data_IF_174450058186
#
_entry.id   IF_174450058186
#
_cell.length_a   1.000
_cell.length_b   1.000
_cell.length_c   1.000
_cell.angle_alpha   90.00
_cell.angle_beta   90.00
_cell.angle_gamma   90.00
#
_symmetry.space_group_name_H-M   'P 1'
#
loop_
_entity.id
_entity.type
_entity.pdbx_description
1 polymer ?
#
# COMPACT_ATOMS: atom_id res chain seq x y z
N UNK A 1 -19.00 4.99 -0.64
CA UNK A 1 -18.61 5.46 0.88
C UNK A 1 -19.38 3.93 1.67
N UNK A 2 -18.86 3.46 2.76
CA UNK A 2 -19.78 2.89 3.39
C UNK A 2 -19.16 3.06 4.60
N UNK A 3 -20.18 2.60 6.22
CA UNK A 3 -19.73 2.52 7.34
C UNK A 3 -19.25 1.01 7.54
N UNK A 4 -18.48 1.33 8.51
CA UNK A 4 -17.54 0.04 9.12
C UNK A 4 -16.91 0.01 10.54
N UNK A 5 -17.19 -0.96 10.71
CA UNK A 5 -16.83 -1.11 12.58
C UNK A 5 -15.47 -1.65 13.08
N UNK A 6 -15.19 -0.88 13.72
CA UNK A 6 -13.44 -1.48 14.14
C UNK A 6 -13.90 -2.42 14.95
N UNK A 7 -13.05 -3.17 15.25
CA UNK A 7 -13.49 -4.66 15.76
C UNK A 7 -11.93 -4.90 16.23
N UNK A 8 -11.00 -4.44 16.22
CA UNK A 8 -9.62 -4.49 17.31
C UNK A 8 -8.84 -3.53 17.10
N UNK A 9 -7.71 -2.95 17.99
CA UNK A 9 -6.86 -1.94 17.77
C UNK A 9 -5.54 -2.72 18.43
N UNK A 10 -4.14 -2.58 17.71
CA UNK A 10 -3.06 -3.03 18.77
C UNK A 10 -1.47 -2.32 17.99
N UNK A 11 -0.84 -2.12 18.61
CA UNK A 11 0.20 -1.59 18.15
C UNK A 11 1.65 -2.88 17.93
N UNK A 12 1.75 -2.85 16.66
CA UNK A 12 2.86 -3.70 16.13
C UNK A 12 3.84 -3.59 15.70
N UNK A 13 5.14 -3.33 16.43
CA UNK A 13 6.75 -2.74 15.80
C UNK A 13 6.04 -1.74 15.81
N UNK A 14 5.47 -0.72 16.70
CA UNK A 14 5.22 0.76 17.04
C UNK A 14 4.75 1.48 15.79
N UNK A 15 3.51 0.81 14.82
CA UNK A 15 2.97 0.54 14.30
C UNK A 15 1.07 0.49 14.61
N UNK A 16 0.89 1.26 14.65
CA UNK A 16 -0.88 0.88 15.02
C UNK A 16 -1.46 -0.29 13.91
N UNK A 17 -2.10 -1.30 14.25
CA UNK A 17 -2.64 -1.90 13.36
C UNK A 17 -4.06 -1.99 13.93
N UNK A 18 -5.45 -2.05 12.40
CA UNK A 18 -6.74 -2.23 13.11
C UNK A 18 -7.10 -3.20 11.69
N UNK A 19 -7.96 -3.93 12.56
CA UNK A 19 -8.88 -4.89 12.27
C UNK A 19 -10.16 -4.05 11.89
N UNK A 20 -11.05 -4.07 11.29
CA UNK A 20 -12.15 -3.20 10.35
C UNK A 20 -13.73 -3.91 9.62
N UNK A 21 -14.48 -4.24 10.32
CA UNK A 21 -15.20 -4.77 9.46
C UNK A 21 -16.12 -4.00 8.53
N UNK A 22 -16.18 -4.87 7.30
CA UNK A 22 -16.58 -3.76 5.91
C UNK A 22 -16.94 -4.95 5.06
N UNK A 23 -18.24 -5.30 4.50
CA UNK A 23 -18.68 -6.08 3.90
C UNK A 23 -18.36 -5.68 2.44
N UNK A 24 -18.39 -7.01 1.61
CA UNK A 24 -18.25 -6.86 0.21
C UNK A 24 -17.36 -5.69 -0.08
N UNK A 25 -15.96 -4.86 0.47
CA UNK A 25 -15.00 -4.05 -0.48
C UNK A 25 -13.86 -5.34 -1.34
N UNK A 26 -13.73 -6.06 -1.63
CA UNK A 26 -13.01 -6.99 -2.08
C UNK A 26 -11.98 -6.21 -3.22
N UNK A 27 -11.11 -5.71 -2.33
CA UNK A 27 -10.08 -4.87 -2.84
C UNK A 27 -9.26 -5.92 -3.75
N UNK A 28 -8.58 -4.88 -4.83
CA UNK A 28 -7.31 -5.78 -5.78
C UNK A 28 -6.02 -5.65 -5.54
N UNK A 29 -5.17 -6.23 -5.83
CA UNK A 29 -3.73 -5.51 -5.27
C UNK A 29 -3.80 -4.19 -6.07
N UNK A 30 -2.65 -3.27 -5.57
CA UNK A 30 -2.68 -2.01 -5.77
C UNK A 30 -3.46 -1.28 -5.72
N UNK A 31 -4.61 -1.55 -5.21
CA UNK A 31 -5.64 -0.58 -4.54
C UNK A 31 -5.46 -0.21 -2.92
N UNK A 32 -5.92 1.09 -3.02
CA UNK A 32 -6.12 1.66 -1.63
C UNK A 32 -7.43 2.23 -1.03
N UNK A 33 -7.72 2.56 0.33
CA UNK A 33 -8.60 2.56 0.92
C UNK A 33 -8.91 4.62 1.17
N UNK A 34 -9.61 5.07 1.36
CA UNK A 34 -9.75 6.69 1.84
C UNK A 34 -10.71 5.99 3.17
N UNK A 35 -10.20 6.46 4.58
CA UNK A 35 -10.82 6.84 5.68
C UNK A 35 -11.33 8.42 5.85
N UNK A 36 -12.69 8.31 6.22
CA UNK A 36 -13.06 9.88 5.98
C UNK A 36 -13.44 10.34 7.86
N UNK A 37 -13.11 11.26 7.89
CA UNK A 37 -13.54 12.10 9.52
C UNK A 37 -14.24 13.42 8.89
N UNK A 38 -15.39 12.83 9.02
CA UNK A 38 -16.27 14.26 8.31
C UNK A 38 -16.08 15.92 8.76
N UNK A 39 -16.28 16.50 7.94
CA UNK A 39 -16.10 18.20 8.18
C UNK A 39 -14.11 18.21 8.78
N UNK A 40 -13.63 17.28 8.49
CA UNK A 40 -12.53 17.57 9.60
C UNK A 40 -10.93 17.21 8.37
N UNK A 41 -10.95 15.71 7.69
CA UNK A 41 -10.31 15.31 7.04
C UNK A 41 -10.38 14.24 6.24
N UNK A 42 -10.15 13.54 5.00
CA UNK A 42 -9.94 12.35 4.43
C UNK A 42 -8.15 11.76 4.51
N UNK A 43 -8.05 10.54 4.20
CA UNK A 43 -6.44 9.92 4.77
C UNK A 43 -6.81 8.68 3.65
N UNK A 44 -6.13 8.86 2.71
CA UNK A 44 -5.34 7.51 1.80
C UNK A 44 -4.79 6.56 2.69
N UNK A 45 -4.86 5.44 2.77
CA UNK A 45 -4.62 4.13 3.35
C UNK A 45 -4.27 2.92 2.28
N UNK A 46 -2.96 2.51 2.41
CA UNK A 46 -2.93 1.23 1.49
C UNK A 46 -3.76 -0.39 2.62
N UNK A 47 -4.68 -0.70 1.63
CA UNK A 47 -4.82 -2.14 2.30
C UNK A 47 -3.49 -3.17 3.45
N UNK A 48 -3.60 -3.69 4.15
CA UNK A 48 -2.46 -4.73 4.34
C UNK A 48 -3.29 -5.90 4.26
N UNK A 49 -4.87 -6.32 4.57
CA UNK A 49 -5.07 -7.34 3.95
C UNK A 49 -6.94 -7.25 4.37
N UNK A 50 -7.21 -8.26 3.16
CA UNK A 50 -8.56 -8.37 3.04
C UNK A 50 -9.12 -9.87 3.39
N UNK A 51 -10.15 -10.31 4.37
CA UNK A 51 -10.51 -11.85 4.56
C UNK A 51 -11.61 -11.77 5.18
N UNK A 52 -12.99 -12.54 4.47
CA UNK A 52 -13.68 -12.69 5.50
C UNK A 52 -15.05 -11.27 6.13
N UNK A 53 -14.44 -10.80 5.15
CA UNK A 53 -15.36 -9.19 5.13
C UNK A 53 -14.12 -8.56 5.67
N UNK A 54 -13.20 -9.04 6.73
CA UNK A 54 -12.15 -8.08 7.90
C UNK A 54 -11.06 -7.40 6.83
N UNK A 55 -11.15 -5.97 7.00
CA UNK A 55 -10.14 -5.66 6.68
C UNK A 55 -8.76 -5.11 7.22
N UNK A 56 -7.72 -5.28 6.79
CA UNK A 56 -6.74 -4.81 8.01
C UNK A 56 -5.90 -3.85 6.93
N UNK A 57 -5.84 -3.08 8.31
CA UNK A 57 -4.70 -1.74 7.58
C UNK A 57 -3.71 -1.40 9.26
N UNK A 58 -2.76 -0.72 8.50
CA UNK A 58 -1.89 -0.10 9.48
C UNK A 58 -1.60 1.31 9.43
N UNK A 59 -1.59 2.10 10.72
CA UNK A 59 -1.74 3.44 10.44
C UNK A 59 0.00 3.84 11.10
N UNK A 60 0.58 4.59 10.89
CA UNK A 60 2.48 5.37 11.48
C UNK A 60 1.54 6.47 12.19
N UNK A 61 0.65 6.44 11.95
CA UNK A 61 0.58 8.00 12.66
C UNK A 61 -0.36 7.93 13.94
N UNK A 62 0.21 8.29 15.55
CA UNK A 62 -0.65 8.24 16.28
C UNK A 62 -1.58 9.61 16.58
N UNK A 63 -1.36 10.19 16.07
CA UNK A 63 -2.84 11.23 15.59
C UNK A 63 -3.41 10.66 14.85
N UNK A 64 -3.49 10.05 13.86
CA UNK A 64 -4.32 9.56 12.64
C UNK A 64 -5.29 8.45 13.70
N UNK A 65 -4.42 7.39 14.25
CA UNK A 65 -4.54 6.26 15.06
C UNK A 65 -5.83 6.38 16.29
N UNK A 66 -5.42 7.37 16.94
CA UNK A 66 -6.44 8.24 18.29
C UNK A 66 -7.52 8.33 17.67
N UNK A 67 -7.93 8.87 16.42
CA UNK A 67 -8.92 9.29 15.71
C UNK A 67 -9.91 8.24 15.44
N UNK A 68 -9.46 6.99 14.74
CA UNK A 68 -9.80 5.88 14.25
C UNK A 68 -10.58 4.80 15.40
N UNK A 69 -11.86 4.88 15.92
CA UNK A 69 -12.43 4.47 16.84
C UNK A 69 -13.70 4.01 16.56
N UNK A 70 -14.40 2.77 16.85
CA UNK A 70 -15.94 2.45 16.93
C UNK A 70 -16.32 2.33 15.73
N UNK A 71 -17.17 3.17 14.91
CA UNK A 71 -17.62 3.59 13.63
C UNK A 71 -16.51 4.52 12.56
N UNK A 72 -16.18 3.91 11.63
CA UNK A 72 -15.70 5.03 10.40
C UNK A 72 -16.04 4.86 9.06
N UNK A 73 -16.03 5.64 8.01
CA UNK A 73 -16.24 6.13 6.88
C UNK A 73 -15.45 5.51 6.22
N UNK A 74 -14.96 4.83 4.78
CA UNK A 74 -14.58 4.28 4.30
C UNK A 74 -15.41 4.22 2.49
N UNK A 75 -14.00 4.85 2.30
CA UNK A 75 -14.59 5.09 0.92
C UNK A 75 -13.31 3.91 -0.11
N UNK A 76 -13.36 3.27 -1.11
CA UNK A 76 -12.73 2.32 -2.01
C UNK A 76 -13.55 1.28 -2.00
N UNK A 77 -12.97 0.35 -2.58
CA UNK A 77 -11.25 0.46 -3.20
C UNK A 77 -10.83 1.78 -4.30
N UNK A 78 -10.20 1.98 -4.26
CA UNK A 78 -9.76 3.07 -5.21
C UNK A 78 -8.19 2.92 -6.10
N UNK A 79 -7.91 3.73 -6.91
CA UNK A 79 -6.88 3.36 -7.53
C UNK A 79 -7.00 2.22 -8.38
N UNK A 80 -5.67 1.89 -8.87
CA UNK A 80 -5.57 0.41 -10.42
C UNK A 80 -5.24 -0.82 -9.57
N UNK A 81 -5.55 -1.83 -9.85
CA UNK A 81 -5.52 -3.10 -9.96
C UNK A 81 -3.98 -3.29 -10.57
N UNK A 82 -2.76 -4.35 -10.03
CA UNK A 82 -1.72 -4.29 -10.57
C UNK A 82 -1.59 -5.56 -10.90
N UNK A 83 -0.97 -6.39 -11.75
CA UNK A 83 -0.99 -7.90 -11.97
C UNK A 83 0.51 -8.26 -11.33
N UNK A 84 0.05 -9.30 -11.26
CA UNK A 84 1.14 -10.51 -10.03
C UNK A 84 1.21 -11.70 -10.94
N UNK A 85 2.56 -11.60 -11.37
CA UNK A 85 2.87 -13.14 -12.22
C UNK A 85 4.51 -13.47 -12.14
N UNK A 86 4.05 -14.84 -11.91
CA UNK A 86 5.83 -15.55 -11.76
C UNK A 86 6.19 -15.33 -10.59
N UNK A 87 8.03 -14.62 -10.39
CA UNK A 87 8.51 -14.93 -9.04
C UNK A 87 7.90 -13.30 -8.63
N UNK A 88 7.64 -13.22 -7.77
CA UNK A 88 7.50 -11.20 -6.83
C UNK A 88 8.52 -11.66 -5.92
N UNK A 89 9.15 -10.47 -6.43
CA UNK A 89 10.33 -9.54 -5.54
C UNK A 89 10.20 -8.30 -4.98
N UNK A 90 10.24 -8.45 -3.61
CA UNK A 90 9.96 -7.00 -3.22
C UNK A 90 11.40 -6.25 -2.18
N UNK A 91 11.46 -4.99 -2.30
CA UNK A 91 12.02 -4.16 -1.73
C UNK A 91 11.34 -3.26 -0.80
N UNK A 92 11.74 -3.03 0.51
CA UNK A 92 10.96 -1.97 1.86
C UNK A 92 12.04 -1.99 2.52
N UNK A 93 11.14 -0.70 3.08
CA UNK A 93 12.01 0.32 3.87
C UNK A 93 11.19 0.61 5.14
N UNK A 94 11.36 -0.26 6.17
CA UNK A 94 11.28 0.34 7.53
C UNK A 94 9.18 -0.06 7.52
N UNK A 95 8.52 1.04 8.24
CA UNK A 95 7.30 1.31 8.07
C UNK A 95 6.53 0.84 6.85
N UNK A 96 7.57 1.46 5.28
CA UNK A 96 6.94 1.30 3.47
C UNK A 96 6.31 -0.11 3.97
N UNK A 97 6.62 -1.08 4.54
CA UNK A 97 6.63 -2.89 4.15
C UNK A 97 5.29 -2.95 4.46
N UNK A 98 4.33 -1.91 5.32
CA UNK A 98 2.65 -2.09 5.03
C UNK A 98 2.33 -1.37 3.78
N UNK A 99 2.52 -0.78 2.92
CA UNK A 99 1.85 -0.16 1.82
C UNK A 99 2.04 -1.29 0.87
N UNK A 100 2.67 -2.22 0.94
CA UNK A 100 2.26 -3.28 -0.48
C UNK A 100 2.43 -4.31 0.32
N UNK A 101 1.70 -4.72 1.73
CA UNK A 101 1.47 -6.13 2.01
C UNK A 101 0.45 -6.56 1.49
N UNK A 102 -0.61 -5.99 1.09
CA UNK A 102 -1.90 -6.92 0.35
C UNK A 102 -1.70 -7.29 -0.97
N UNK A 103 -1.14 -6.90 -1.83
CA UNK A 103 -0.26 -7.58 -2.97
C UNK A 103 0.92 -8.75 -2.52
N UNK A 104 1.35 -8.37 -2.06
CA UNK A 104 2.58 -9.47 -1.30
C UNK A 104 1.45 -11.05 -0.37
N UNK A 105 0.72 -10.53 0.35
CA UNK A 105 -0.21 -11.45 0.61
C UNK A 105 -1.17 -12.22 -0.25
N UNK A 106 -1.41 -11.50 -0.89
CA UNK A 106 -2.36 -12.25 -2.22
C UNK A 106 -1.43 -13.02 -3.69
N UNK A 107 0.07 -12.85 -3.70
CA UNK A 107 0.78 -13.07 -4.45
C UNK A 107 0.92 -14.77 -3.94
N UNK A 108 1.30 -14.40 -2.69
CA UNK A 108 1.79 -15.83 -2.00
C UNK A 108 0.43 -16.67 -1.86
N UNK A 109 -0.86 -16.27 -1.47
CA UNK A 109 -2.38 -16.84 -1.60
C UNK A 109 -2.21 -17.40 -2.98
N UNK A 110 -1.76 -17.04 -4.01
CA UNK A 110 -1.82 -17.81 -5.24
C UNK A 110 -0.98 -18.74 -5.34
N UNK A 111 -0.16 -19.17 -4.23
CA UNK A 111 0.97 -19.71 -4.52
C UNK A 111 2.68 -19.31 -5.35
N UNK A 112 2.57 -18.34 -5.31
CA UNK A 112 3.99 -17.76 -6.61
C UNK A 112 4.82 -17.47 -5.32
N UNK A 113 6.12 -17.41 -5.76
CA UNK A 113 7.40 -17.70 -5.01
C UNK A 113 7.53 -15.90 -5.03
N UNK A 114 7.33 -15.77 -3.45
CA UNK A 114 7.32 -14.35 -3.08
C UNK A 114 9.07 -14.23 -2.15
N UNK A 115 9.49 -13.46 -2.10
CA UNK A 115 10.76 -12.93 -1.41
C UNK A 115 10.63 -11.68 -1.26
N UNK A 116 11.37 -11.11 -0.16
CA UNK A 116 11.28 -10.01 0.35
C UNK A 116 12.42 -9.49 0.93
N UNK A 117 12.97 -8.16 0.06
CA UNK A 117 14.56 -7.83 0.90
C UNK A 117 14.05 -6.46 1.46
N UNK A 118 13.92 -6.74 2.70
CA UNK A 118 13.56 -6.30 4.10
C UNK A 118 14.77 -4.97 4.28
N UNK A 119 14.44 -3.74 4.69
CA UNK A 119 15.71 -2.78 5.23
C UNK A 119 15.03 -2.46 6.61
N UNK A 120 15.66 -2.57 7.46
CA UNK A 120 15.43 -1.50 8.88
C UNK A 120 14.14 -2.26 9.04
N UNK A 121 13.42 -3.55 8.67
CA UNK A 121 12.26 -3.72 9.10
C UNK A 121 12.55 -5.66 9.18
N UNK A 122 11.28 -6.31 10.17
CA UNK A 122 10.85 -7.03 10.19
C UNK A 122 9.79 -7.62 9.79
N UNK A 123 10.04 -9.25 9.24
CA UNK A 123 9.10 -10.25 8.90
C UNK A 123 9.14 -11.31 8.67
N UNK A 124 8.29 -12.10 9.60
CA UNK A 124 8.16 -13.14 9.29
C UNK A 124 7.03 -14.21 8.82
N UNK A 125 6.62 -13.51 7.99
CA UNK A 125 5.54 -13.91 6.52
C UNK A 125 5.93 -14.29 5.60
N UNK A 126 7.31 -13.48 4.99
CA UNK A 126 7.86 -14.15 3.61
C UNK A 126 9.19 -14.34 4.05
N UNK A 127 9.88 -14.83 3.42
CA UNK A 127 11.30 -15.10 2.95
C UNK A 127 11.99 -13.89 2.67
N UNK A 128 13.33 -13.87 3.14
CA UNK A 128 13.98 -12.72 2.56
C UNK A 128 15.03 -13.42 1.61
N UNK A 129 15.30 -12.11 0.83
CA UNK A 129 16.33 -12.08 -0.16
C UNK A 129 17.24 -10.69 -0.16
N UNK A 130 18.33 -10.17 -0.53
CA UNK A 130 18.91 -9.77 -0.98
C UNK A 130 19.12 -9.09 -2.86
N UNK A 131 18.16 -10.30 -3.89
CA UNK A 131 18.32 -10.26 -4.96
C UNK A 131 16.75 -10.22 -5.42
N UNK A 132 16.78 -9.10 -6.18
CA UNK A 132 16.02 -8.78 -6.89
C UNK A 132 15.78 -9.09 -8.59
N UNK A 133 16.68 -9.21 -9.23
CA UNK A 133 16.79 -9.51 -10.71
C UNK A 133 15.99 -10.56 -10.66
N UNK A 134 15.75 -11.83 -10.25
CA UNK A 134 15.74 -12.97 -10.79
C UNK A 134 14.02 -12.84 -10.15
N UNK A 135 13.32 -11.68 -10.33
CA UNK A 135 11.51 -11.46 -9.93
C UNK A 135 11.12 -11.11 -11.46
N UNK A 136 9.77 -11.68 -12.25
CA UNK A 136 8.89 -11.22 -12.83
C UNK A 136 8.20 -10.36 -12.65
N UNK A 137 8.03 -10.15 -11.15
CA UNK A 137 7.10 -9.00 -10.56
C UNK A 137 8.08 -8.42 -9.55
N UNK A 138 8.54 -7.19 -9.69
CA UNK A 138 9.47 -6.37 -8.68
C UNK A 138 8.26 -5.62 -8.00
N UNK A 139 8.11 -5.57 -6.32
CA UNK A 139 7.62 -4.38 -5.65
C UNK A 139 8.57 -3.63 -5.28
N UNK A 140 8.44 -2.39 -5.31
CA UNK A 140 9.03 -1.28 -4.61
C UNK A 140 8.46 -0.84 -3.70
N UNK A 141 8.46 -0.53 -2.11
CA UNK A 141 7.84 0.49 -1.19
C UNK A 141 8.93 1.32 -0.30
N UNK A 142 10.02 2.13 -0.67
CA UNK A 142 10.96 2.92 -0.12
C UNK A 142 10.64 4.28 -0.07
N UNK A 143 11.38 4.88 1.05
CA UNK A 143 11.44 6.47 0.49
C UNK A 143 11.83 7.06 -0.65
N UNK A 144 11.34 7.76 -1.38
CA UNK A 144 11.95 8.26 -2.90
C UNK A 144 13.17 8.69 -3.45
N UNK A 145 14.18 8.97 -1.75
CA UNK A 145 15.64 9.26 -2.06
C UNK A 145 15.87 8.07 -1.89
N UNK A 146 15.66 7.26 -1.57
CA UNK A 146 16.50 5.54 -1.26
C UNK A 146 16.29 5.19 -2.85
N UNK A 147 15.27 5.35 -3.63
CA UNK A 147 15.19 4.35 -5.00
C UNK A 147 16.01 4.85 -5.81
N UNK A 148 16.74 5.63 -5.89
CA UNK A 148 17.90 5.71 -7.31
C UNK A 148 18.65 4.61 -6.39
N UNK A 149 19.29 4.77 -5.08
CA UNK A 149 20.26 3.30 -4.79
C UNK A 149 20.15 2.55 -5.17
N UNK A 150 18.98 1.83 -5.65
CA UNK A 150 18.52 0.40 -6.05
C UNK A 150 18.85 -0.12 -7.48
N UNK A 151 19.33 -0.70 -8.49
CA UNK A 151 19.40 -1.13 -9.24
C UNK A 151 17.94 -1.74 -9.75
N UNK A 152 16.84 -0.67 -10.12
CA UNK A 152 16.10 -1.89 -10.61
C UNK A 152 15.33 -1.61 -11.87
N UNK A 153 14.49 -2.84 -12.45
CA UNK A 153 13.97 -2.57 -13.97
C UNK A 153 13.11 -1.51 -13.92
N UNK A 154 13.11 -1.07 -15.36
CA UNK A 154 12.05 0.39 -15.30
C UNK A 154 10.72 0.06 -14.97
N UNK A 155 10.18 -1.21 -15.50
CA UNK A 155 8.99 -1.80 -15.31
C UNK A 155 8.67 -2.29 -13.76
N UNK A 156 9.24 -2.40 -12.69
CA UNK A 156 9.04 -2.52 -11.35
C UNK A 156 8.34 -1.71 -11.08
N UNK A 157 6.93 -2.05 -9.60
CA UNK A 157 6.11 -1.16 -9.54
C UNK A 157 6.26 -0.72 -8.06
N UNK A 158 6.41 0.49 -7.94
CA UNK A 158 6.67 1.63 -7.01
C UNK A 158 5.01 2.15 -6.35
N UNK A 159 5.57 1.75 -4.84
CA UNK A 159 4.14 2.23 -4.23
C UNK A 159 4.34 4.02 -4.39
N UNK A 160 3.90 4.80 -4.83
CA UNK A 160 4.00 6.64 -4.48
C UNK A 160 3.42 6.86 -3.49
N UNK A 161 4.41 6.86 -2.46
CA UNK A 161 3.90 7.40 -1.13
C UNK A 161 4.24 9.39 -0.68
N UNK A 162 5.16 9.89 -1.46
CA UNK A 162 5.61 11.24 -1.55
C UNK A 162 4.40 12.33 -2.34
N UNK A 163 3.43 12.04 -2.69
CA UNK A 163 2.50 13.18 -3.45
C UNK A 163 1.57 13.30 -2.18
N UNK A 164 1.10 13.85 -2.16
CA UNK A 164 -0.63 14.25 -1.18
C UNK A 164 -1.79 13.92 -2.13
N UNK A 165 -2.25 13.11 -1.54
CA UNK A 165 -3.54 13.31 -1.72
C UNK A 165 -5.03 13.35 -1.54
N UNK A 166 -5.96 14.76 -1.56
CA UNK A 166 -6.91 15.40 -1.23
C UNK A 166 -8.09 14.49 -1.18
N UNK A 167 -8.51 14.38 -3.06
CA UNK A 167 -9.91 14.23 -3.32
C UNK A 167 -9.92 12.45 -3.40
N UNK A 168 -8.95 12.03 -4.16
CA UNK A 168 -8.56 10.69 -4.19
C UNK A 168 -9.83 10.16 -5.33
N UNK A 169 -10.09 10.99 -6.06
CA UNK A 169 -11.19 10.91 -7.06
C UNK A 169 -10.70 11.37 -8.64
N UNK A 170 -9.55 11.94 -8.62
CA UNK A 170 -8.65 12.01 -10.00
C UNK A 170 -9.08 13.54 -10.11
N UNK A 171 -9.99 14.49 -9.38
CA UNK A 171 -10.87 15.89 -9.74
C UNK A 171 -9.85 16.65 -9.76
N UNK A 172 -9.10 16.83 -8.40
CA UNK A 172 -8.41 17.93 -8.05
C UNK A 172 -7.25 18.25 -8.33
N UNK A 173 -6.43 17.21 -8.95
CA UNK A 173 -5.21 17.07 -9.55
C UNK A 173 -3.91 17.17 -8.86
N UNK A 174 -4.12 17.40 -7.34
CA UNK A 174 -2.70 17.19 -6.01
C UNK A 174 -2.07 16.49 -6.25
N UNK A 175 -2.48 15.08 -6.42
CA UNK A 175 -1.55 14.34 -6.67
C UNK A 175 -1.21 13.96 -8.10
N UNK A 176 -1.23 14.57 -9.08
CA UNK A 176 -0.46 14.40 -9.95
C UNK A 176 1.52 14.63 -9.76
N UNK A 177 1.91 13.35 -10.93
CA UNK A 177 3.12 12.81 -11.22
C UNK A 177 3.82 12.65 -12.28
N UNK A 178 4.21 13.60 -12.97
CA UNK A 178 4.99 13.23 -13.97
C UNK A 178 3.60 13.25 -15.44
N UNK A 179 2.75 13.74 -15.60
CA UNK A 179 1.49 13.69 -16.07
C UNK A 179 0.03 12.48 -15.60
N UNK A 180 0.68 11.91 -14.40
CA UNK A 180 -0.20 10.57 -14.15
C UNK A 180 -0.82 11.12 -12.68
N UNK A 181 -2.10 10.86 -12.49
CA UNK A 181 -2.87 11.28 -11.09
C UNK A 181 -2.78 10.21 -10.23
N UNK A 182 -1.54 9.99 -9.07
CA UNK A 182 -1.40 9.01 -8.57
C UNK A 182 -2.75 8.03 -7.49
N UNK A 183 -4.07 8.85 -7.49
CA UNK A 183 -5.02 8.19 -6.96
C UNK A 183 -5.93 7.23 -7.92
N UNK A 184 -5.98 7.79 -8.75
CA UNK A 184 -6.62 7.07 -10.05
C UNK A 184 -5.41 5.88 -10.89
N UNK A 185 -4.37 6.38 -10.96
CA UNK A 185 -3.38 5.12 -11.68
C UNK A 185 -2.92 4.25 -10.85
N UNK A 186 -2.35 5.09 -9.68
CA UNK A 186 -1.62 4.43 -8.93
C UNK A 186 -2.47 3.90 -7.13
N UNK A 187 -1.92 3.76 -6.11
CA UNK A 187 -0.66 4.48 -5.93
C UNK A 187 0.51 3.60 -5.83
N UNK A 188 -0.08 1.99 -6.77
CA UNK A 188 1.60 1.65 -7.00
C UNK A 188 1.21 1.65 -8.55
N UNK A 189 2.52 2.64 -9.08
CA UNK A 189 2.81 2.60 -10.74
C UNK A 189 4.09 1.84 -10.85
N UNK A 190 4.29 2.56 -11.96
CA UNK A 190 5.49 1.56 -12.63
C UNK A 190 6.59 2.48 -12.64
N UNK A 191 7.61 2.47 -12.54
CA UNK A 191 9.01 3.14 -11.23
C UNK A 191 9.20 4.14 -12.79
N UNK A 192 8.92 3.91 -14.29
CA UNK A 192 9.43 4.98 -15.20
C UNK A 192 8.00 5.72 -15.58
N UNK A 193 7.39 5.40 -14.86
CA UNK A 193 6.03 6.57 -15.24
C UNK A 193 6.52 7.61 -13.89
N UNK A 194 7.10 7.53 -13.00
CA UNK A 194 6.86 8.68 -11.87
C UNK A 194 8.13 8.70 -11.30
N UNK A 195 9.39 8.13 -11.76
CA UNK A 195 11.04 8.57 -11.16
C UNK A 195 11.85 9.04 -12.23
N UNK A 196 12.30 10.01 -12.30
CA UNK A 196 13.42 10.17 -13.36
C UNK A 196 14.53 9.28 -12.98
N UNK A 197 15.37 8.79 -14.44
CA UNK A 197 16.43 8.22 -14.21
C UNK A 197 16.91 9.08 -14.53
N UNK A 198 18.11 9.75 -14.68
CA UNK A 198 19.15 10.44 -14.88
C UNK A 198 20.36 9.38 -15.64
#
# INVERSE_FOLDING_TARGET
MRYADVISHEVVSGVHKFLIKIPNLNPKPGQFISIIFPNEMEIPLSVADYRNDILEIYVASERIAKRISGHVIIKGPLGREISLVGKVRAIVYGSYFYHILYPLREAKRRGLDVKVYCINCETQEFEKTDNLEQGDTILVSVPLELISKFNLPKDSLVHVSWVKMNCMLGVCGVCEIKGHLACVEGPVMRLSEVVDRG
#
